data_IF_578990134470
#
_entry.id   IF_578990134470
#
_cell.length_a   1.000
_cell.length_b   1.000
_cell.length_c   1.000
_cell.angle_alpha   90.00
_cell.angle_beta   90.00
_cell.angle_gamma   90.00
#
_symmetry.space_group_name_H-M   'P 1'
#
loop_
_entity.id
_entity.type
_entity.pdbx_description
1 polymer ?
#
# COMPACT_ATOMS: atom_id res chain seq x y z
N UNK A 1 -15.81 -19.54 11.26
CA UNK A 1 -15.71 -18.48 10.12
C UNK A 1 -17.13 -17.59 9.88
N UNK A 2 -17.74 -18.59 9.32
CA UNK A 2 -19.07 -18.19 8.69
C UNK A 2 -20.41 -18.20 9.36
N UNK A 3 -20.33 -19.09 10.52
CA UNK A 3 -20.88 -18.62 12.18
C UNK A 3 -21.29 -17.53 12.88
N UNK A 4 -19.92 -16.78 13.09
CA UNK A 4 -19.91 -15.51 13.45
C UNK A 4 -20.37 -14.45 12.79
N UNK A 5 -20.09 -14.35 11.30
CA UNK A 5 -20.67 -13.09 10.86
C UNK A 5 -22.40 -13.81 11.04
N UNK A 6 -22.83 -14.44 10.69
CA UNK A 6 -24.44 -14.82 10.91
C UNK A 6 -24.84 -13.89 12.49
N UNK A 7 -24.44 -14.50 13.70
CA UNK A 7 -24.65 -14.34 15.02
C UNK A 7 -24.08 -12.79 15.25
N UNK A 8 -23.33 -12.30 14.36
CA UNK A 8 -22.98 -10.92 14.78
C UNK A 8 -23.31 -9.91 13.67
N UNK A 9 -24.11 -10.34 12.34
CA UNK A 9 -24.15 -9.81 11.44
C UNK A 9 -23.78 -8.85 10.87
N UNK A 10 -22.20 -9.56 10.68
CA UNK A 10 -21.08 -8.62 9.91
C UNK A 10 -20.96 -9.07 8.72
N UNK A 11 -20.80 -7.48 7.94
CA UNK A 11 -20.53 -7.72 6.52
C UNK A 11 -19.37 -7.96 5.75
N UNK A 12 -18.89 -9.04 4.98
CA UNK A 12 -17.93 -8.82 4.58
C UNK A 12 -18.13 -9.02 2.73
N UNK A 13 -17.08 -7.85 2.55
CA UNK A 13 -17.25 -7.06 0.81
C UNK A 13 -15.84 -6.78 0.62
N UNK A 14 -15.40 -7.65 -0.55
CA UNK A 14 -14.18 -7.52 -1.14
C UNK A 14 -14.55 -5.77 -2.05
N UNK A 15 -13.23 -5.08 -2.29
CA UNK A 15 -13.82 -4.17 -2.94
C UNK A 15 -12.27 -4.42 -4.72
N UNK A 16 -12.52 -3.47 -5.14
CA UNK A 16 -11.42 -2.71 -5.91
C UNK A 16 -11.31 -1.39 -6.60
N UNK A 17 -9.87 -1.11 -6.13
CA UNK A 17 -9.42 0.27 -6.21
C UNK A 17 -10.48 0.94 -7.31
N UNK A 18 -10.05 0.01 -8.86
CA UNK A 18 -10.46 0.80 -10.13
C UNK A 18 -12.02 1.10 -10.09
N UNK A 19 -12.58 0.74 -8.79
CA UNK A 19 -14.60 0.73 -9.33
C UNK A 19 -14.66 2.28 -8.64
N UNK A 20 -13.47 2.78 -7.87
CA UNK A 20 -13.26 4.09 -7.46
C UNK A 20 -12.89 5.08 -7.93
N UNK A 21 -11.98 5.04 -9.27
CA UNK A 21 -10.90 5.60 -10.10
C UNK A 21 -11.50 7.29 -9.86
N UNK A 22 -12.69 7.69 -10.16
CA UNK A 22 -13.63 8.93 -9.91
C UNK A 22 -13.13 9.70 -8.85
N UNK A 23 -13.07 8.91 -7.62
CA UNK A 23 -12.72 9.54 -6.24
C UNK A 23 -11.14 9.72 -6.02
N UNK A 24 -9.96 9.27 -7.06
CA UNK A 24 -8.74 9.31 -6.58
C UNK A 24 -8.80 10.96 -6.32
N UNK A 25 -9.09 11.62 -6.54
CA UNK A 25 -8.66 12.85 -6.59
C UNK A 25 -9.07 13.33 -5.43
N UNK A 26 -9.88 13.15 -4.91
CA UNK A 26 -10.48 13.81 -3.43
C UNK A 26 -10.06 12.90 -2.83
N UNK A 27 -9.52 11.85 -2.52
CA UNK A 27 -8.49 11.32 -2.41
C UNK A 27 -7.37 11.04 -1.71
N UNK A 28 -6.70 12.21 -2.63
CA UNK A 28 -5.49 12.39 -2.60
C UNK A 28 -5.46 13.24 -1.82
N UNK A 29 -6.06 14.52 -2.29
CA UNK A 29 -6.28 15.66 -1.10
C UNK A 29 -6.32 15.57 0.17
N UNK A 30 -7.06 14.48 0.36
CA UNK A 30 -7.51 14.41 1.93
C UNK A 30 -6.42 13.65 2.74
N UNK A 31 -5.89 12.80 1.65
CA UNK A 31 -4.78 11.54 2.35
C UNK A 31 -3.50 13.06 2.35
N UNK A 32 -2.84 13.69 1.48
CA UNK A 32 -1.83 14.67 1.45
C UNK A 32 -1.92 15.63 2.52
N UNK A 33 -2.98 16.12 2.75
CA UNK A 33 -3.33 16.75 3.65
C UNK A 33 -3.25 16.13 5.34
N UNK A 34 -3.39 14.75 5.40
CA UNK A 34 -3.56 14.49 7.04
C UNK A 34 -1.56 13.61 6.89
N UNK A 35 -1.12 13.65 5.85
CA UNK A 35 0.50 13.71 6.14
C UNK A 35 0.87 15.08 6.77
N UNK A 36 0.50 15.94 5.97
CA UNK A 36 1.09 17.44 6.09
C UNK A 36 0.28 17.63 7.55
N UNK A 37 0.03 17.13 8.24
CA UNK A 37 -0.62 17.54 9.58
C UNK A 37 -0.52 16.51 10.34
N UNK A 38 0.46 15.36 10.22
CA UNK A 38 0.98 14.32 10.82
C UNK A 38 0.30 13.38 11.67
N UNK A 39 -0.98 13.33 10.91
CA UNK A 39 -2.29 12.73 11.37
C UNK A 39 -2.32 11.25 10.71
N UNK A 40 -1.25 11.41 9.54
CA UNK A 40 -1.21 9.57 9.04
C UNK A 40 0.25 9.94 8.79
N UNK A 41 0.59 8.93 9.32
CA UNK A 41 2.34 8.27 9.33
C UNK A 41 2.23 6.95 7.96
N UNK A 42 3.76 6.73 7.59
CA UNK A 42 3.88 6.33 6.37
C UNK A 42 4.92 5.87 6.92
N UNK A 43 5.16 4.20 5.95
CA UNK A 43 6.82 3.48 6.22
C UNK A 43 6.65 3.04 5.06
N UNK A 44 8.19 3.44 4.46
CA UNK A 44 8.81 2.41 2.99
C UNK A 44 10.24 1.86 3.48
N UNK A 45 9.78 0.61 2.34
CA UNK A 45 10.68 -0.17 2.86
C UNK A 45 11.40 0.07 1.07
N UNK A 46 12.33 0.33 1.47
CA UNK A 46 13.43 1.02 0.08
C UNK A 46 14.52 -0.10 -0.47
N UNK A 47 14.71 -0.76 -1.17
CA UNK A 47 15.75 -1.81 -1.65
C UNK A 47 16.45 -0.74 -3.16
N UNK A 48 17.80 -0.51 -2.79
CA UNK A 48 18.34 0.20 -3.95
C UNK A 48 18.65 -0.94 -5.16
N UNK A 49 18.65 -0.41 -6.08
CA UNK A 49 19.38 -1.08 -7.47
C UNK A 49 17.97 -2.10 -7.97
N UNK A 50 17.63 -1.78 -9.73
CA UNK A 50 17.10 -2.68 -9.86
C UNK A 50 17.20 -4.22 -10.04
N UNK A 51 18.32 -4.08 -9.85
CA UNK A 51 18.93 -5.69 -9.89
C UNK A 51 18.42 -6.61 -8.79
N UNK A 52 17.67 -5.65 -7.46
CA UNK A 52 17.24 -6.45 -6.83
C UNK A 52 15.84 -6.58 -7.07
N UNK A 53 15.35 -6.33 -8.12
CA UNK A 53 13.76 -6.19 -7.53
C UNK A 53 13.01 -7.52 -7.62
N UNK A 54 13.48 -8.89 -8.10
CA UNK A 54 13.14 -9.88 -7.58
C UNK A 54 12.92 -10.43 -6.25
N UNK A 55 14.11 -9.91 -5.49
CA UNK A 55 14.31 -10.68 -4.32
C UNK A 55 13.29 -9.13 -3.67
N UNK A 56 13.19 -8.10 -3.79
CA UNK A 56 12.52 -7.23 -3.15
C UNK A 56 10.63 -7.85 -3.34
N UNK A 57 10.60 -8.58 -4.90
CA UNK A 57 8.87 -8.78 -5.01
C UNK A 57 8.94 -10.06 -4.11
N UNK A 58 10.19 -11.20 -4.04
CA UNK A 58 9.97 -12.48 -3.11
C UNK A 58 9.67 -12.10 -1.62
N UNK A 59 10.19 -11.08 -1.25
CA UNK A 59 10.41 -10.62 0.42
C UNK A 59 8.77 -10.16 0.72
N UNK A 60 7.85 -9.58 -0.52
CA UNK A 60 6.74 -9.66 -0.08
C UNK A 60 5.67 -10.60 0.12
N UNK A 61 6.12 -11.91 0.07
CA UNK A 61 5.25 -12.58 0.38
C UNK A 61 6.22 -13.76 1.23
N UNK A 62 7.15 -13.37 2.05
CA UNK A 62 8.03 -13.89 3.26
C UNK A 62 7.62 -12.91 4.03
N UNK A 63 6.90 -11.91 4.34
CA UNK A 63 6.44 -11.07 5.12
C UNK A 63 7.66 -9.90 5.71
N UNK A 64 8.87 -9.82 5.04
CA UNK A 64 10.39 -9.33 5.04
C UNK A 64 10.17 -7.93 5.46
N UNK A 65 8.89 -6.95 4.16
CA UNK A 65 8.75 -5.65 4.31
C UNK A 65 7.65 -5.27 5.54
N UNK A 66 8.23 -4.29 6.00
CA UNK A 66 7.26 -3.74 6.83
C UNK A 66 7.14 -2.21 6.05
N UNK A 67 5.64 -1.70 5.53
CA UNK A 67 5.24 -0.90 4.91
C UNK A 67 5.47 -1.12 3.44
N UNK A 68 5.40 0.19 2.77
CA UNK A 68 5.40 0.00 1.25
C UNK A 68 6.80 -0.30 0.90
N UNK A 69 7.04 -1.76 -0.19
CA UNK A 69 8.12 -1.95 -0.80
C UNK A 69 8.19 -1.22 -1.53
N UNK A 70 9.49 -0.46 -1.85
CA UNK A 70 9.90 0.23 -3.54
C UNK A 70 10.79 -0.32 -3.68
N UNK A 71 11.40 -0.43 -5.02
CA UNK A 71 13.15 -0.28 -5.68
C UNK A 71 13.63 0.77 -5.54
N UNK A 72 14.41 1.36 -5.66
CA UNK A 72 14.90 2.39 -6.15
C UNK A 72 16.02 2.03 -7.34
N UNK A 73 15.24 2.39 -8.40
CA UNK A 73 15.96 2.44 -9.43
C UNK A 73 17.39 3.84 -9.50
N UNK A 74 18.32 3.24 -10.20
CA UNK A 74 19.14 4.70 -9.88
C UNK A 74 18.66 5.50 -11.77
N UNK A 75 18.54 7.04 -11.14
CA UNK A 75 18.20 7.97 -11.80
C UNK A 75 19.69 8.13 -12.51
N UNK A 76 20.57 7.45 -13.93
CA UNK A 76 21.23 7.90 -14.85
C UNK A 76 20.61 9.15 -15.17
N UNK A 77 21.28 10.48 -13.91
CA UNK A 77 21.07 11.75 -14.47
C UNK A 77 23.39 12.20 -15.30
N UNK A 78 22.89 11.81 -16.14
CA UNK A 78 24.82 11.99 -17.22
C UNK A 78 24.00 13.11 -17.88
#
# INVERSE_FOLDING_TARGET
MQSLLLVKRALMQGFLIGDHASRFPEAREALTRYIREGRLRYEEHVVDGFAHTVDAFLGLFSGDNIGKQLVKVETSAS
#
